data_IF_165584520894
#
_entry.id   IF_165584520894
#
_cell.length_a   1.000
_cell.length_b   1.000
_cell.length_c   1.000
_cell.angle_alpha   90.00
_cell.angle_beta   90.00
_cell.angle_gamma   90.00
#
_symmetry.space_group_name_H-M   'P 1'
#
loop_
_entity.id
_entity.type
_entity.pdbx_description
1 polymer ?
#
# COMPACT_ATOMS: atom_id res chain seq x y z
N UNK A 1 -38.62 7.61 -45.06
CA UNK A 1 -39.05 6.28 -44.40
C UNK A 1 -38.21 5.26 -43.64
N UNK A 2 -37.85 5.84 -42.08
CA UNK A 2 -36.42 5.10 -41.43
C UNK A 2 -36.80 4.06 -40.87
N UNK A 3 -36.06 2.80 -41.58
CA UNK A 3 -36.62 1.28 -40.89
C UNK A 3 -35.14 0.96 -39.81
N UNK A 4 -35.85 1.13 -38.33
CA UNK A 4 -35.28 0.30 -37.31
C UNK A 4 -34.67 -0.84 -37.68
N UNK A 5 -33.43 -1.46 -37.36
CA UNK A 5 -33.11 -3.11 -37.70
C UNK A 5 -33.57 -3.70 -36.33
N UNK A 6 -33.46 -4.73 -36.64
CA UNK A 6 -34.38 -5.58 -36.03
C UNK A 6 -33.16 -5.84 -34.94
N UNK A 7 -33.58 -5.76 -34.17
CA UNK A 7 -32.48 -6.01 -32.84
C UNK A 7 -32.47 -7.51 -32.43
N UNK A 8 -32.45 -8.45 -32.90
CA UNK A 8 -32.07 -9.62 -32.49
C UNK A 8 -31.61 -9.89 -31.19
N UNK A 9 -32.93 -10.27 -30.41
CA UNK A 9 -32.60 -10.46 -28.81
C UNK A 9 -31.72 -11.65 -28.47
N UNK A 10 -30.29 -11.48 -27.85
CA UNK A 10 -29.64 -12.20 -27.75
C UNK A 10 -30.34 -13.46 -26.74
N UNK A 11 -30.60 -14.65 -27.48
CA UNK A 11 -30.86 -15.56 -26.81
C UNK A 11 -30.64 -16.22 -25.38
N UNK A 12 -31.56 -15.81 -24.41
CA UNK A 12 -30.95 -15.71 -22.94
C UNK A 12 -30.61 -17.21 -22.75
N UNK A 13 -31.46 -18.34 -22.91
CA UNK A 13 -30.83 -19.40 -22.45
C UNK A 13 -29.45 -20.03 -22.66
N UNK A 14 -28.99 -19.39 -24.09
CA UNK A 14 -27.86 -20.36 -24.93
C UNK A 14 -26.60 -18.97 -23.85
N UNK A 15 -27.25 -18.02 -23.68
CA UNK A 15 -25.99 -17.52 -22.38
C UNK A 15 -26.40 -18.03 -21.25
N UNK A 16 -27.12 -18.52 -20.51
CA UNK A 16 -27.34 -19.47 -19.32
C UNK A 16 -26.55 -20.39 -19.51
N UNK A 17 -26.61 -21.42 -20.26
CA UNK A 17 -26.49 -23.03 -20.43
C UNK A 17 -25.00 -22.49 -20.43
N UNK A 18 -24.37 -21.49 -21.48
CA UNK A 18 -22.68 -21.37 -21.19
C UNK A 18 -22.05 -20.61 -19.77
N UNK A 19 -22.99 -19.99 -19.45
CA UNK A 19 -22.88 -19.54 -17.61
C UNK A 19 -22.53 -20.68 -17.12
N UNK A 20 -23.48 -21.71 -17.06
CA UNK A 20 -24.11 -22.88 -15.83
C UNK A 20 -22.45 -23.99 -16.50
N UNK A 21 -22.15 -23.99 -17.31
CA UNK A 21 -20.84 -24.83 -17.96
C UNK A 21 -19.77 -23.86 -17.43
N UNK A 22 -19.59 -23.19 -17.53
CA UNK A 22 -18.11 -22.15 -16.92
C UNK A 22 -18.34 -22.26 -15.32
N UNK A 23 -19.33 -21.97 -14.81
CA UNK A 23 -19.81 -22.34 -13.16
C UNK A 23 -19.00 -23.66 -13.08
N UNK A 24 -19.44 -24.53 -13.33
CA UNK A 24 -19.02 -26.20 -12.89
C UNK A 24 -18.03 -26.41 -13.00
N UNK A 25 -17.36 -25.86 -14.38
CA UNK A 25 -15.77 -26.03 -14.80
C UNK A 25 -14.92 -25.32 -13.44
N UNK A 26 -15.38 -23.60 -13.33
CA UNK A 26 -14.77 -23.22 -12.02
C UNK A 26 -14.64 -23.68 -10.91
N UNK A 27 -16.04 -24.53 -10.49
CA UNK A 27 -16.58 -25.40 -9.12
C UNK A 27 -15.10 -26.39 -9.30
N UNK A 28 -15.46 -27.13 -10.22
CA UNK A 28 -13.92 -28.48 -10.40
C UNK A 28 -13.10 -27.96 -10.27
N UNK A 29 -12.44 -26.74 -11.20
CA UNK A 29 -10.94 -26.36 -10.62
C UNK A 29 -11.01 -25.87 -9.39
N UNK A 30 -11.76 -25.05 -8.78
CA UNK A 30 -11.73 -24.79 -7.11
C UNK A 30 -10.89 -25.79 -6.10
N UNK A 31 -12.34 -26.92 -6.42
CA UNK A 31 -11.75 -28.51 -5.51
C UNK A 31 -10.53 -28.85 -6.08
N UNK A 32 -9.97 -29.13 -7.17
CA UNK A 32 -8.71 -29.04 -7.73
C UNK A 32 -7.61 -28.90 -6.85
N UNK A 33 -7.64 -27.28 -6.79
CA UNK A 33 -6.65 -26.60 -5.97
C UNK A 33 -6.71 -26.83 -4.90
N UNK A 34 -7.76 -27.09 -4.25
CA UNK A 34 -7.74 -27.72 -2.66
C UNK A 34 -7.12 -28.97 -2.49
N UNK A 35 -7.16 -29.82 -3.62
CA UNK A 35 -6.64 -30.78 -3.19
C UNK A 35 -5.39 -31.09 -3.47
N UNK A 36 -4.62 -30.31 -4.20
CA UNK A 36 -3.33 -30.17 -4.28
C UNK A 36 -2.17 -30.16 -3.12
N UNK A 37 -1.23 -30.87 -2.77
CA UNK A 37 -0.46 -31.17 -1.54
C UNK A 37 0.40 -29.76 -2.00
N UNK A 38 0.70 -28.66 -1.28
CA UNK A 38 1.14 -27.43 -1.19
C UNK A 38 2.35 -27.26 -1.45
N UNK A 39 3.35 -28.51 -1.72
CA UNK A 39 4.50 -28.43 -2.06
C UNK A 39 5.41 -28.56 -3.44
N UNK A 40 4.83 -28.35 -4.61
CA UNK A 40 5.09 -28.59 -5.94
C UNK A 40 4.89 -26.97 -6.54
N UNK A 41 6.29 -26.66 -6.61
CA UNK A 41 6.76 -25.22 -7.50
C UNK A 41 6.22 -26.31 -9.02
N UNK A 42 5.19 -25.48 -9.64
CA UNK A 42 4.66 -25.72 -10.83
C UNK A 42 5.17 -24.41 -11.57
N UNK A 43 5.97 -24.38 -12.72
CA UNK A 43 6.00 -23.16 -14.00
C UNK A 43 4.44 -22.76 -14.25
N UNK A 44 4.22 -21.90 -14.18
CA UNK A 44 2.52 -21.20 -14.83
C UNK A 44 2.82 -20.86 -16.58
N UNK A 45 2.08 -21.87 -16.87
CA UNK A 45 2.01 -21.50 -18.43
C UNK A 45 0.82 -20.39 -18.80
N UNK A 46 1.90 -19.18 -19.19
CA UNK A 46 1.32 -17.93 -20.27
C UNK A 46 0.12 -17.77 -19.71
N UNK A 47 0.26 -16.03 -19.36
CA UNK A 47 -1.04 -15.30 -18.83
C UNK A 47 -1.80 -14.84 -19.81
N UNK A 48 -3.34 -14.66 -19.56
CA UNK A 48 -4.05 -14.35 -20.32
C UNK A 48 -3.84 -12.38 -19.78
N UNK A 49 -3.18 -11.79 -20.56
CA UNK A 49 -2.95 -10.16 -20.07
C UNK A 49 -4.81 -9.71 -19.13
N UNK A 50 -4.97 -9.50 -18.19
CA UNK A 50 -5.71 -8.80 -17.79
C UNK A 50 -4.64 -7.19 -16.65
N UNK A 51 -4.38 -6.32 -17.40
CA UNK A 51 -3.91 -5.58 -16.82
C UNK A 51 -4.23 -5.31 -15.26
N UNK A 52 -2.95 -5.79 -14.47
CA UNK A 52 -3.43 -4.80 -13.56
C UNK A 52 -2.37 -3.66 -13.08
N UNK A 53 -2.44 -2.47 -12.21
CA UNK A 53 -1.61 -1.61 -12.26
C UNK A 53 -0.24 -2.30 -11.81
N UNK A 54 0.78 -1.70 -12.50
CA UNK A 54 2.23 -2.38 -12.52
C UNK A 54 2.78 -1.72 -11.16
N UNK A 55 2.71 -3.33 -10.09
CA UNK A 55 3.35 -3.93 -8.93
C UNK A 55 4.50 -4.32 -9.84
N UNK A 56 5.78 -3.94 -10.17
CA UNK A 56 7.03 -5.00 -10.42
C UNK A 56 7.00 -5.94 -9.49
N UNK A 57 7.59 -7.41 -9.97
CA UNK A 57 7.80 -8.50 -9.14
C UNK A 57 8.50 -7.91 -7.79
N UNK A 58 8.83 -7.02 -7.13
CA UNK A 58 9.60 -6.61 -6.10
C UNK A 58 9.28 -8.36 -4.85
N UNK A 59 10.56 -8.17 -4.75
CA UNK A 59 10.77 -9.64 -3.94
C UNK A 59 10.20 -9.24 -2.40
N UNK A 60 8.94 -9.64 -2.18
CA UNK A 60 8.22 -9.50 -1.08
C UNK A 60 8.92 -9.92 0.38
N UNK A 61 9.38 -8.96 0.72
CA UNK A 61 10.19 -9.51 2.36
C UNK A 61 9.20 -9.76 2.85
N UNK A 62 10.01 -11.06 3.37
CA UNK A 62 8.70 -12.15 4.34
C UNK A 62 9.67 -12.28 5.82
N UNK A 63 9.38 -12.11 6.82
CA UNK A 63 9.91 -12.30 8.33
C UNK A 63 9.04 -12.61 9.03
N UNK A 64 9.67 -14.27 9.47
CA UNK A 64 8.61 -15.05 10.44
C UNK A 64 7.39 -15.54 9.80
N UNK A 65 6.77 -15.94 8.10
CA UNK A 65 5.58 -15.68 8.05
C UNK A 65 5.01 -14.33 7.24
N UNK A 66 5.92 -13.12 7.81
CA UNK A 66 4.71 -12.26 8.14
C UNK A 66 5.34 -11.01 7.02
N UNK A 67 4.62 -10.40 6.39
CA UNK A 67 4.78 -9.73 5.03
C UNK A 67 5.43 -8.52 5.16
N UNK A 68 6.56 -8.10 5.30
CA UNK A 68 7.32 -6.67 5.46
C UNK A 68 6.87 -5.86 4.32
N UNK A 69 5.95 -4.51 4.67
CA UNK A 69 5.32 -3.32 3.58
C UNK A 69 6.64 -2.97 3.48
N UNK A 70 6.62 -2.68 1.81
CA UNK A 70 8.13 -1.62 1.40
C UNK A 70 7.99 0.01 1.68
N UNK A 71 8.44 0.53 2.04
CA UNK A 71 8.46 2.01 1.87
C UNK A 71 8.33 2.07 -0.08
N UNK A 72 6.95 3.12 0.15
CA UNK A 72 7.04 3.95 -0.89
C UNK A 72 7.77 4.90 -1.38
N UNK A 73 8.35 4.93 -2.81
CA UNK A 73 9.13 5.75 -3.64
C UNK A 73 8.85 7.12 -3.51
N UNK A 74 9.46 8.24 -3.49
CA UNK A 74 8.98 9.89 -3.39
C UNK A 74 9.01 9.80 -5.19
N UNK A 75 7.81 10.53 -5.78
CA UNK A 75 7.62 10.61 -6.79
C UNK A 75 8.72 11.63 -7.24
N UNK A 76 8.88 11.60 -8.40
CA UNK A 76 10.31 12.41 -9.18
C UNK A 76 9.61 13.94 -9.69
N UNK A 77 10.48 14.59 -9.76
CA UNK A 77 9.99 16.08 -9.89
C UNK A 77 9.23 16.09 -11.10
N UNK A 78 9.50 15.79 -12.41
CA UNK A 78 8.98 15.54 -13.74
C UNK A 78 7.82 14.98 -13.66
N UNK A 79 7.47 13.97 -12.56
CA UNK A 79 6.16 13.51 -12.61
C UNK A 79 4.74 14.08 -11.97
N UNK A 80 5.36 15.60 -10.98
CA UNK A 80 4.54 16.54 -10.55
C UNK A 80 4.37 17.50 -12.18
N UNK A 81 3.11 17.39 -12.54
CA UNK A 81 2.81 18.68 -13.39
C UNK A 81 2.59 19.80 -13.62
N UNK A 82 2.82 20.63 -11.90
CA UNK A 82 2.66 21.73 -11.61
C UNK A 82 1.41 22.71 -12.31
N UNK A 83 0.37 22.38 -12.77
CA UNK A 83 -0.46 22.86 -13.57
C UNK A 83 -1.86 22.73 -12.99
N UNK A 84 -2.04 22.02 -12.01
CA UNK A 84 -3.14 21.72 -11.06
C UNK A 84 -4.06 20.52 -11.26
N UNK A 85 -3.72 19.26 -11.71
CA UNK A 85 -4.26 17.77 -11.83
C UNK A 85 -5.37 17.79 -11.15
N UNK A 86 -6.27 17.15 -11.81
CA UNK A 86 -7.08 16.17 -10.69
C UNK A 86 -7.00 15.80 -9.63
N UNK A 87 -5.45 14.87 -9.59
CA UNK A 87 -4.67 14.09 -8.21
C UNK A 87 -3.32 14.52 -8.50
N UNK A 88 -3.07 15.23 -6.98
CA UNK A 88 -1.57 15.31 -7.29
C UNK A 88 -1.15 14.07 -6.59
N UNK A 89 0.82 13.84 -7.54
CA UNK A 89 1.33 12.55 -7.33
C UNK A 89 1.75 12.86 -6.04
N UNK A 90 2.05 13.86 -5.03
CA UNK A 90 2.29 14.04 -4.02
C UNK A 90 1.47 13.77 -2.82
N UNK A 91 0.09 13.90 -3.24
CA UNK A 91 -0.94 13.09 -2.30
C UNK A 91 -1.24 12.03 -2.14
N UNK A 92 -0.89 11.62 -3.04
CA UNK A 92 -0.42 9.73 -3.70
C UNK A 92 0.05 9.31 -3.07
N UNK A 93 1.00 9.75 -2.88
CA UNK A 93 2.73 9.58 -2.28
C UNK A 93 2.69 9.52 -1.00
N UNK A 94 1.95 11.06 0.00
CA UNK A 94 1.59 10.96 1.29
C UNK A 94 0.49 9.78 1.75
N UNK A 95 -0.49 9.42 1.05
CA UNK A 95 -1.73 8.17 1.29
C UNK A 95 -1.28 6.98 1.24
N UNK A 96 -0.41 6.53 0.22
CA UNK A 96 0.76 5.33 -0.10
C UNK A 96 1.58 5.45 1.55
N UNK A 97 2.15 6.46 1.85
CA UNK A 97 2.91 6.96 3.14
C UNK A 97 2.08 6.30 4.37
N UNK A 98 1.03 6.58 4.42
CA UNK A 98 0.08 6.59 5.92
C UNK A 98 -0.03 5.09 5.72
N UNK A 99 -0.37 4.30 4.38
CA UNK A 99 -0.96 2.88 4.48
C UNK A 99 0.55 2.02 4.83
N UNK A 100 1.49 2.51 4.00
CA UNK A 100 3.18 2.37 4.62
C UNK A 100 2.90 2.23 6.25
N UNK A 101 2.72 3.34 7.15
CA UNK A 101 3.33 3.43 8.34
C UNK A 101 2.13 2.47 9.15
N UNK A 102 0.30 2.43 8.94
CA UNK A 102 -0.17 1.99 9.11
C UNK A 102 0.01 0.21 9.17
N UNK A 103 0.33 -0.38 8.32
CA UNK A 103 0.52 -1.58 7.57
C UNK A 103 2.22 -2.18 8.64
N UNK A 104 3.46 -1.12 8.75
CA UNK A 104 4.29 -1.47 9.81
C UNK A 104 3.96 -1.96 10.78
N UNK A 105 3.11 -0.94 11.70
CA UNK A 105 2.60 -0.47 13.00
C UNK A 105 1.89 -1.86 13.23
N UNK A 106 0.59 -2.46 12.28
CA UNK A 106 0.38 -3.79 12.74
C UNK A 106 0.96 -4.53 12.82
N UNK A 107 2.32 -4.82 11.54
CA UNK A 107 3.21 -6.36 11.76
C UNK A 107 3.99 -5.80 13.38
N UNK A 108 4.52 -4.28 13.83
CA UNK A 108 5.02 -4.71 14.74
C UNK A 108 4.18 -5.05 16.02
N UNK A 109 2.89 -4.82 15.95
CA UNK A 109 2.14 -5.89 17.47
C UNK A 109 1.23 -6.63 17.04
N UNK A 110 1.66 -7.75 15.89
CA UNK A 110 1.69 -8.96 15.24
C UNK A 110 2.87 -9.95 16.31
N UNK A 111 4.29 -9.07 15.80
CA UNK A 111 5.39 -9.76 16.24
C UNK A 111 5.70 -9.54 18.11
N UNK A 112 4.84 -8.38 18.43
CA UNK A 112 5.06 -8.21 20.03
C UNK A 112 3.59 -9.05 20.65
N UNK A 113 2.78 -9.78 19.65
CA UNK A 113 2.06 -10.31 20.63
C UNK A 113 2.55 -12.28 20.31
N UNK A 114 3.74 -12.27 19.58
CA UNK A 114 4.08 -13.45 19.17
C UNK A 114 5.33 -13.40 20.43
N UNK A 115 5.65 -12.54 20.51
CA UNK A 115 7.01 -12.35 21.86
C UNK A 115 8.01 -12.01 21.44
N UNK A 116 8.42 -11.38 19.70
CA UNK A 116 9.41 -11.37 19.29
C UNK A 116 10.39 -9.95 19.78
N UNK A 117 11.34 -10.12 20.36
CA UNK A 117 11.91 -8.96 21.16
C UNK A 117 12.09 -7.85 19.77
N UNK A 118 12.20 -6.91 20.39
CA UNK A 118 12.40 -5.94 18.94
C UNK A 118 13.87 -6.06 18.89
N UNK A 119 14.77 -6.34 19.23
CA UNK A 119 16.15 -6.49 18.75
C UNK A 119 16.36 -7.36 17.41
N UNK A 120 15.96 -8.36 17.36
CA UNK A 120 15.89 -9.32 16.03
C UNK A 120 14.69 -8.62 14.63
N UNK A 121 14.24 -7.66 15.16
CA UNK A 121 13.09 -6.89 14.07
C UNK A 121 14.49 -6.73 12.91
N UNK A 122 13.91 -6.19 11.74
CA UNK A 122 14.68 -6.09 11.04
C UNK A 122 14.53 -4.08 10.72
N UNK A 123 15.65 -4.10 10.68
CA UNK A 123 16.34 -2.26 10.47
C UNK A 123 14.69 -1.65 9.65
N UNK A 124 14.12 -2.12 8.75
CA UNK A 124 12.92 -1.26 8.01
C UNK A 124 12.06 -1.22 9.03
N UNK A 125 11.81 -2.10 10.27
CA UNK A 125 10.87 -1.95 11.00
C UNK A 125 11.07 -1.61 12.13
N UNK A 126 11.82 -1.47 12.56
CA UNK A 126 12.35 -0.83 13.56
C UNK A 126 11.81 0.58 14.06
N UNK A 127 11.31 1.12 15.08
CA UNK A 127 11.22 2.13 15.07
C UNK A 127 12.33 3.54 14.80
N UNK A 128 12.25 4.19 13.82
CA UNK A 128 13.36 5.27 13.99
C UNK A 128 13.72 5.60 15.70
N UNK A 129 14.73 6.18 15.58
CA UNK A 129 14.74 7.16 16.79
C UNK A 129 14.09 8.75 17.07
N UNK A 130 12.63 8.36 16.86
CA UNK A 130 12.36 9.94 16.68
C UNK A 130 12.21 10.37 18.11
N UNK A 131 12.19 9.46 19.04
CA UNK A 131 12.39 10.45 20.29
C UNK A 131 13.98 11.31 20.08
N UNK A 132 15.34 11.02 19.24
CA UNK A 132 16.06 12.22 19.22
C UNK A 132 15.61 13.33 18.40
N UNK A 133 14.85 13.46 17.42
CA UNK A 133 14.30 14.34 16.69
C UNK A 133 13.20 15.36 17.26
N UNK A 134 12.17 14.30 18.21
CA UNK A 134 11.58 15.09 18.69
C UNK A 134 12.35 16.11 19.80
N UNK A 135 13.63 15.67 20.69
CA UNK A 135 14.08 16.16 21.69
C UNK A 135 14.70 17.35 21.04
N UNK A 136 15.43 17.68 19.94
CA UNK A 136 15.72 18.72 19.33
C UNK A 136 14.93 19.63 18.79
N UNK A 137 13.64 19.48 18.83
CA UNK A 137 13.29 20.03 18.28
C UNK A 137 12.85 20.91 19.31
N UNK A 138 12.14 20.07 20.55
CA UNK A 138 12.08 21.00 22.06
C UNK A 138 12.76 21.81 22.19
N UNK A 139 14.14 21.63 22.52
CA UNK A 139 15.46 22.02 22.66
C UNK A 139 15.03 23.47 21.63
N UNK A 140 15.12 23.37 20.48
CA UNK A 140 14.97 24.45 19.86
C UNK A 140 13.78 25.67 20.21
N UNK A 141 12.93 25.02 20.32
CA UNK A 141 11.72 25.41 20.41
C UNK A 141 11.81 26.68 22.07
N UNK A 142 12.76 25.74 23.11
CA UNK A 142 12.54 26.64 24.20
C UNK A 142 14.09 27.64 23.99
N UNK A 143 14.83 27.40 22.83
CA UNK A 143 15.90 28.98 22.95
C UNK A 143 15.10 30.13 22.50
N UNK A 144 14.31 29.96 21.37
CA UNK A 144 13.37 30.65 20.72
C UNK A 144 12.51 31.64 22.25
N UNK A 145 11.77 30.70 22.96
CA UNK A 145 10.92 31.61 24.15
C UNK A 145 11.61 32.29 24.66
N UNK A 146 12.85 31.46 25.49
CA UNK A 146 14.13 32.45 25.94
C UNK A 146 14.63 33.88 25.44
N UNK A 147 14.33 33.65 24.05
CA UNK A 147 14.66 35.14 23.20
C UNK A 147 13.84 36.02 23.07
N UNK A 148 12.28 35.33 23.16
CA UNK A 148 11.44 36.36 22.75
C UNK A 148 11.35 37.26 24.69
N UNK A 149 11.07 35.90 25.41
CA UNK A 149 11.06 36.88 27.34
C UNK A 149 12.06 37.78 27.27
N UNK A 150 13.52 38.07 26.58
CA UNK A 150 14.51 38.70 26.36
C UNK A 150 13.86 40.06 25.95
N UNK A 151 13.89 39.87 25.00
CA UNK A 151 13.34 40.87 23.93
C UNK A 151 12.33 41.54 24.34
N UNK A 152 11.08 41.28 25.30
CA UNK A 152 10.37 41.55 25.75
C UNK A 152 10.53 42.63 27.19
N UNK A 153 11.33 42.05 27.70
CA UNK A 153 12.16 42.84 29.07
C UNK A 153 13.26 44.20 28.66
N UNK A 154 13.68 43.85 27.88
CA UNK A 154 14.21 45.24 27.29
C UNK A 154 13.45 46.09 26.49
N UNK A 155 12.35 45.72 25.81
CA UNK A 155 11.67 46.73 25.03
C UNK A 155 10.88 47.36 26.55
N UNK A 156 10.79 46.99 27.48
CA UNK A 156 10.06 47.41 28.53
C UNK A 156 11.08 48.54 29.34
N UNK A 157 12.32 48.26 29.16
CA UNK A 157 13.15 49.50 30.06
C UNK A 157 13.54 50.58 29.27
N UNK A 158 12.74 50.58 28.40
CA UNK A 158 12.78 51.61 27.03
C UNK A 158 11.53 52.69 27.26
#
# INVERSE_FOLDING_TARGET
MWKRPAQAGQNLSDRYRRLERSLREKAALSEFIQDLPGDVAVASPMEREVHPAHRPPGTVKTFRGLVIPEEPTPPAADECCMSGCAVCVYDLYEESLQAYKASVNALRAALRASSVPERDWPASIQEPRESKVNMVKDASMSAFEELERTLRQKKAEI
#
